data_IF_932369425679
#
_entry.id   IF_932369425679
#
_cell.length_a   1.000
_cell.length_b   1.000
_cell.length_c   1.000
_cell.angle_alpha   90.00
_cell.angle_beta   90.00
_cell.angle_gamma   90.00
#
_symmetry.space_group_name_H-M   'P 1'
#
loop_
_entity.id
_entity.type
_entity.pdbx_description
1 polymer ?
#
# COMPACT_ATOMS: atom_id res chain seq x y z
N UNK A 1 -58.77 5.49 50.15
CA UNK A 1 -57.83 4.24 49.31
C UNK A 1 -57.35 3.04 49.65
N UNK A 2 -58.58 2.20 49.15
CA UNK A 2 -57.87 0.78 49.69
C UNK A 2 -56.61 0.32 49.47
N UNK A 3 -56.25 -0.81 50.06
CA UNK A 3 -54.97 -1.39 50.24
C UNK A 3 -54.49 -1.73 48.73
N UNK A 4 -54.97 -2.42 48.32
CA UNK A 4 -55.87 -3.15 46.65
C UNK A 4 -55.52 -2.18 46.00
N UNK A 5 -55.96 -0.96 45.87
CA UNK A 5 -56.04 -0.05 44.96
C UNK A 5 -54.11 0.34 44.97
N UNK A 6 -53.70 0.65 45.79
CA UNK A 6 -52.25 0.91 46.17
C UNK A 6 -51.32 -0.11 45.27
N UNK A 7 -51.41 -1.33 45.30
CA UNK A 7 -51.06 -2.61 44.70
C UNK A 7 -50.96 -2.46 43.52
N UNK A 8 -52.28 -2.33 43.01
CA UNK A 8 -52.62 -2.43 41.70
C UNK A 8 -51.65 -1.13 40.67
N UNK A 9 -51.64 -0.08 41.28
CA UNK A 9 -50.86 1.00 41.05
C UNK A 9 -49.93 1.06 40.95
N UNK A 10 -49.34 0.36 41.92
CA UNK A 10 -47.46 -0.13 41.98
C UNK A 10 -46.89 -0.97 41.11
N UNK A 11 -47.99 -2.28 40.93
CA UNK A 11 -47.34 -3.13 39.81
C UNK A 11 -47.78 -2.23 38.44
N UNK A 12 -48.25 -1.63 38.12
CA UNK A 12 -48.62 -0.73 36.47
C UNK A 12 -47.65 0.08 36.66
N UNK A 13 -47.02 0.52 37.61
CA UNK A 13 -46.19 1.74 37.68
C UNK A 13 -44.47 0.82 37.19
N UNK A 14 -44.76 -0.43 37.77
CA UNK A 14 -43.31 -1.28 37.70
C UNK A 14 -43.55 -1.84 36.67
N UNK A 15 -44.32 -2.32 35.54
CA UNK A 15 -44.37 -2.99 34.55
C UNK A 15 -44.28 -1.70 33.48
N UNK A 16 -44.45 -0.16 33.74
CA UNK A 16 -44.86 0.54 32.82
C UNK A 16 -42.82 0.97 32.83
N UNK A 17 -42.53 1.02 34.28
CA UNK A 17 -41.00 1.08 33.99
C UNK A 17 -39.89 -0.37 33.46
N UNK A 18 -40.54 -1.57 33.55
CA UNK A 18 -39.94 -2.04 32.97
C UNK A 18 -39.75 -2.21 31.21
N UNK A 19 -41.09 -2.21 31.34
CA UNK A 19 -40.75 -2.10 29.53
C UNK A 19 -40.26 -0.80 29.05
N UNK A 20 -39.58 0.55 29.82
CA UNK A 20 -39.47 1.57 29.05
C UNK A 20 -38.09 1.05 29.45
N UNK A 21 -37.21 0.18 30.55
CA UNK A 21 -36.14 -0.28 30.76
C UNK A 21 -35.42 -0.85 29.49
N UNK A 22 -36.64 -1.88 29.01
CA UNK A 22 -36.42 -3.07 27.76
C UNK A 22 -36.26 -2.16 26.72
N UNK A 23 -37.28 -1.36 26.37
CA UNK A 23 -37.20 -0.20 25.01
C UNK A 23 -35.57 1.13 25.05
N UNK A 24 -35.46 1.22 26.43
CA UNK A 24 -34.01 1.50 26.11
C UNK A 24 -32.83 0.99 26.04
N UNK A 25 -32.90 -0.16 26.55
CA UNK A 25 -32.09 -1.44 26.13
C UNK A 25 -32.03 -1.59 24.74
N UNK A 26 -32.97 -1.97 24.03
CA UNK A 26 -33.22 -2.37 22.68
C UNK A 26 -33.06 -1.85 21.73
N UNK A 27 -33.26 -0.77 22.04
CA UNK A 27 -32.75 1.20 20.93
C UNK A 27 -30.54 1.11 21.70
N UNK A 28 -30.66 1.24 22.84
CA UNK A 28 -28.89 1.32 22.80
C UNK A 28 -27.99 -0.18 22.06
N UNK A 29 -28.96 -1.47 22.28
CA UNK A 29 -28.14 -2.32 21.43
C UNK A 29 -28.25 -2.03 19.82
N UNK A 30 -29.65 -1.42 19.44
CA UNK A 30 -29.48 -1.80 17.67
C UNK A 30 -28.29 -0.48 17.57
N UNK A 31 -28.32 0.79 18.08
CA UNK A 31 -27.23 1.57 18.27
C UNK A 31 -26.09 1.22 17.89
N UNK A 32 -25.70 0.19 19.47
CA UNK A 32 -24.27 -0.52 19.15
C UNK A 32 -23.96 -1.57 18.00
N UNK A 33 -24.94 -2.09 17.65
CA UNK A 33 -24.91 -2.47 16.27
C UNK A 33 -24.56 -2.14 15.18
N UNK A 34 -25.05 -0.98 15.26
CA UNK A 34 -24.92 -0.20 13.60
C UNK A 34 -23.85 0.74 13.58
N UNK A 35 -23.16 1.53 15.01
CA UNK A 35 -21.72 1.69 15.62
C UNK A 35 -20.81 0.40 14.93
N UNK A 36 -21.31 -0.63 15.18
CA UNK A 36 -20.37 -1.77 14.65
C UNK A 36 -20.01 -2.19 13.45
N UNK A 37 -21.30 -2.09 12.98
CA UNK A 37 -21.30 -2.45 11.20
C UNK A 37 -21.06 -1.41 10.43
N UNK A 38 -20.57 0.20 10.79
CA UNK A 38 -20.17 1.09 10.28
C UNK A 38 -19.04 0.94 10.16
N UNK A 39 -18.05 0.38 10.43
CA UNK A 39 -16.49 0.16 9.73
C UNK A 39 -16.83 1.54 9.01
N UNK A 40 -15.60 2.75 9.86
CA UNK A 40 -15.22 3.55 9.05
C UNK A 40 -13.65 2.85 8.05
N UNK A 41 -14.76 2.38 6.63
CA UNK A 41 -14.53 2.50 5.42
C UNK A 41 -13.63 3.66 5.31
N UNK A 42 -12.31 3.26 4.96
CA UNK A 42 -10.99 4.13 4.24
C UNK A 42 -12.26 5.37 3.32
N UNK A 43 -12.06 6.11 3.63
CA UNK A 43 -13.26 7.03 3.00
C UNK A 43 -12.38 7.57 2.02
N UNK A 44 -12.97 6.62 0.29
CA UNK A 44 -12.19 6.83 -1.09
C UNK A 44 -11.91 8.43 -1.41
N UNK A 45 -13.03 9.19 -0.74
CA UNK A 45 -12.29 10.50 -0.52
C UNK A 45 -11.80 10.98 0.47
N UNK A 46 -11.34 10.45 1.32
CA UNK A 46 -10.17 11.00 2.56
C UNK A 46 -9.12 11.82 2.16
N UNK A 47 -8.76 12.44 2.89
CA UNK A 47 -7.18 13.28 2.68
C UNK A 47 -6.23 12.51 2.09
N UNK A 48 -5.88 13.26 1.30
CA UNK A 48 -4.40 12.48 0.15
C UNK A 48 -3.26 12.96 1.25
N UNK A 49 -2.80 11.88 1.65
CA UNK A 49 -1.63 11.91 2.56
C UNK A 49 -0.34 12.57 1.41
N UNK A 50 0.43 13.51 1.78
CA UNK A 50 1.08 13.78 0.96
C UNK A 50 2.74 14.02 1.29
N UNK A 51 3.52 12.82 0.96
CA UNK A 51 4.58 12.63 1.36
C UNK A 51 5.74 13.81 1.04
N UNK A 52 6.96 13.41 2.01
CA UNK A 52 7.98 14.43 1.64
C UNK A 52 8.79 14.39 0.73
N UNK A 53 8.78 15.14 -0.22
CA UNK A 53 9.86 14.93 -1.71
C UNK A 53 11.10 14.76 -1.27
N UNK A 54 11.58 13.98 -1.52
CA UNK A 54 13.00 13.03 -1.87
C UNK A 54 13.76 13.40 -2.67
N UNK A 55 15.09 13.69 -2.66
CA UNK A 55 16.10 13.67 -3.69
C UNK A 55 16.26 12.05 -4.52
N UNK A 56 16.19 11.73 -4.76
CA UNK A 56 16.38 10.42 -5.95
C UNK A 56 17.90 10.52 -6.81
N UNK A 57 18.74 9.93 -6.64
CA UNK A 57 20.23 9.86 -7.80
C UNK A 57 19.64 9.10 -8.66
N UNK A 58 20.02 9.11 -9.72
CA UNK A 58 20.10 8.61 -11.00
C UNK A 58 18.52 8.09 -11.37
N UNK A 59 17.48 8.34 -11.56
CA UNK A 59 16.43 8.17 -12.02
C UNK A 59 16.32 7.36 -13.24
N UNK A 60 15.70 6.56 -13.44
CA UNK A 60 15.60 6.23 -14.80
C UNK A 60 13.78 4.91 -14.59
N UNK A 61 12.70 5.66 -15.05
CA UNK A 61 11.79 4.88 -14.67
C UNK A 61 11.24 4.62 -13.54
N UNK A 62 11.71 3.33 -13.05
CA UNK A 62 11.03 2.34 -12.45
C UNK A 62 12.42 2.11 -11.39
N UNK A 63 13.90 2.87 -12.03
CA UNK A 63 15.14 2.26 -11.39
C UNK A 63 15.83 3.42 -10.87
N UNK A 64 16.53 3.28 -9.93
CA UNK A 64 17.25 4.14 -9.28
C UNK A 64 18.80 3.73 -9.08
N UNK A 65 19.88 4.34 -9.35
CA UNK A 65 21.18 3.92 -9.67
C UNK A 65 21.59 4.28 -11.11
N UNK A 66 23.00 3.74 -10.86
CA UNK A 66 23.99 3.89 -12.32
C UNK A 66 23.76 2.65 -12.92
N UNK A 67 23.31 2.68 -14.40
CA UNK A 67 23.25 1.08 -15.25
C UNK A 67 23.98 0.43 -15.19
N UNK A 68 25.60 1.17 -14.52
CA UNK A 68 27.16 0.38 -14.66
C UNK A 68 27.12 -0.06 -13.24
N UNK A 69 26.39 0.11 -12.55
CA UNK A 69 26.52 -0.48 -10.98
C UNK A 69 27.13 -2.02 -10.80
N UNK A 70 28.19 -2.06 -10.01
CA UNK A 70 28.15 -3.70 -9.60
C UNK A 70 27.24 -4.18 -9.11
N UNK A 71 26.38 -3.81 -8.20
CA UNK A 71 25.12 -4.69 -7.73
C UNK A 71 24.00 -3.85 -8.09
N UNK A 72 23.18 -4.89 -8.36
CA UNK A 72 21.67 -4.72 -8.87
C UNK A 72 20.91 -5.35 -7.84
N UNK A 73 19.47 -4.97 -7.01
CA UNK A 73 18.92 -4.66 -5.96
C UNK A 73 17.76 -5.08 -7.19
N UNK A 74 16.84 -6.00 -7.12
CA UNK A 74 15.39 -6.07 -7.28
C UNK A 74 14.03 -6.19 -6.61
N UNK A 75 13.36 -5.51 -6.60
CA UNK A 75 12.37 -5.77 -5.65
C UNK A 75 11.39 -5.73 -6.08
N UNK A 76 10.33 -7.24 -5.57
CA UNK A 76 8.94 -8.07 -5.90
C UNK A 76 8.30 -7.37 -5.38
N UNK A 77 7.45 -6.14 -5.85
CA UNK A 77 6.67 -5.21 -4.69
C UNK A 77 5.36 -5.39 -5.35
N UNK A 78 4.48 -5.13 -3.90
CA UNK A 78 2.85 -4.77 -4.68
C UNK A 78 2.55 -3.53 -3.72
N UNK A 79 2.01 -2.62 -4.22
CA UNK A 79 1.32 -1.31 -3.45
C UNK A 79 0.29 -1.47 -2.17
N UNK A 80 -0.47 -3.09 -2.03
CA UNK A 80 -1.40 -2.84 -0.77
C UNK A 80 -0.03 -3.94 0.25
N UNK A 81 0.75 -4.20 -0.22
CA UNK A 81 1.62 -4.91 0.90
C UNK A 81 2.33 -3.99 1.88
N UNK A 82 1.86 -4.62 3.37
CA UNK A 82 2.25 -3.42 4.44
C UNK A 82 4.09 -3.33 4.75
N UNK A 83 4.34 -4.74 4.21
CA UNK A 83 5.82 -4.51 3.86
C UNK A 83 6.45 -4.34 3.23
N UNK A 84 5.72 -4.08 1.56
CA UNK A 84 6.14 -3.21 1.13
C UNK A 84 7.12 -1.87 1.02
N UNK A 85 5.83 -1.39 1.39
CA UNK A 85 5.39 -0.28 2.51
C UNK A 85 7.04 0.32 2.99
N UNK A 86 6.56 -0.52 4.56
CA UNK A 86 7.42 -0.36 5.34
C UNK A 86 8.94 -0.51 4.59
N UNK A 87 9.52 -1.58 3.84
CA UNK A 87 10.37 -1.52 3.28
C UNK A 87 10.88 0.09 2.39
N UNK A 88 9.85 0.46 1.84
CA UNK A 88 10.19 1.82 0.92
C UNK A 88 9.96 2.86 1.55
N UNK A 89 9.38 3.07 3.24
CA UNK A 89 9.63 4.11 4.17
C UNK A 89 10.94 3.96 4.54
N UNK A 90 11.14 2.87 5.22
CA UNK A 90 12.38 2.70 6.68
C UNK A 90 13.97 2.25 6.26
N UNK A 91 13.63 1.08 4.62
CA UNK A 91 15.09 0.53 4.39
C UNK A 91 15.86 1.08 3.05
N UNK A 92 14.93 1.48 2.46
CA UNK A 92 15.42 2.15 0.87
C UNK A 92 15.90 3.07 0.91
N UNK A 93 15.21 4.39 1.79
CA UNK A 93 16.34 5.43 2.01
C UNK A 93 17.59 5.59 2.43
N UNK A 94 18.04 3.74 3.41
CA UNK A 94 19.00 3.97 4.10
C UNK A 94 19.87 3.36 2.76
N UNK A 95 19.58 2.64 1.89
CA UNK A 95 20.15 2.05 0.66
C UNK A 95 20.06 3.03 -0.48
N UNK A 96 19.51 4.00 -0.22
CA UNK A 96 19.55 5.12 -1.37
C UNK A 96 21.00 5.71 -0.89
N UNK A 97 21.19 6.53 0.37
CA UNK A 97 21.56 7.20 1.08
C UNK A 97 23.49 6.15 1.19
N UNK A 98 23.26 5.24 1.57
CA UNK A 98 24.69 4.32 1.63
C UNK A 98 25.39 3.88 0.37
N UNK A 99 24.37 3.80 -0.81
CA UNK A 99 24.70 2.73 -1.57
C UNK A 99 24.28 3.31 -3.35
N UNK A 100 23.32 3.90 -3.61
CA UNK A 100 22.85 4.30 -5.02
C UNK A 100 23.53 5.24 -5.22
N UNK A 101 23.38 6.23 -4.12
CA UNK A 101 23.87 7.60 -3.83
C UNK A 101 25.34 7.37 -4.92
N UNK A 102 26.13 6.88 -4.18
CA UNK A 102 27.83 6.64 -4.69
C UNK A 102 27.88 5.69 -5.42
N UNK A 103 26.70 5.20 -6.16
CA UNK A 103 26.93 4.86 -7.90
C UNK A 103 27.00 3.19 -7.63
N UNK A 104 27.14 2.84 -6.22
CA UNK A 104 27.85 1.19 -6.45
C UNK A 104 26.22 0.45 -6.48
N UNK A 105 24.84 0.51 -6.59
CA UNK A 105 24.43 -0.22 -6.55
C UNK A 105 22.87 0.63 -7.35
N UNK A 106 22.51 -0.26 -8.09
CA UNK A 106 21.59 -0.28 -9.01
C UNK A 106 20.49 -0.58 -8.39
N UNK A 107 18.85 0.04 -7.96
CA UNK A 107 17.91 -0.64 -7.60
C UNK A 107 16.77 -0.42 -8.78
N UNK A 108 15.93 -1.76 -8.63
CA UNK A 108 14.90 -2.14 -10.13
C UNK A 108 13.68 -2.43 -8.58
N UNK A 109 12.45 -1.42 -8.92
CA UNK A 109 10.79 -2.22 -8.55
C UNK A 109 10.72 -2.90 -9.73
N UNK A 110 10.35 -3.93 -9.43
CA UNK A 110 9.46 -5.08 -9.73
C UNK A 110 8.09 -5.29 -9.67
N UNK A 111 6.58 -4.79 -10.64
CA UNK A 111 5.46 -5.34 -10.39
C UNK A 111 4.84 -6.61 -9.86
N UNK A 112 4.76 -7.10 -8.69
CA UNK A 112 4.54 -8.24 -8.64
C UNK A 112 2.79 -8.21 -7.82
N UNK A 113 2.09 -7.53 -8.17
CA UNK A 113 0.84 -7.24 -7.21
C UNK A 113 -0.51 -8.48 -7.24
N UNK A 114 0.00 -9.16 -6.50
CA UNK A 114 -1.09 -10.40 -6.36
C UNK A 114 -2.16 -10.44 -4.98
N UNK A 115 -2.16 -8.94 -4.13
CA UNK A 115 -2.95 -8.63 -3.32
C UNK A 115 -4.67 -8.64 -3.82
N UNK A 116 -4.56 -8.38 -4.83
CA UNK A 116 -6.02 -8.20 -5.40
C UNK A 116 -6.34 -7.33 -6.94
N UNK A 117 -7.35 -6.96 -7.03
CA UNK A 117 -7.63 -6.36 -7.70
C UNK A 117 -7.45 -4.20 -7.87
N UNK A 118 -7.18 -4.56 -6.81
CA UNK A 118 -6.26 -2.93 -6.16
C UNK A 118 -4.95 -3.07 -6.65
N UNK A 119 -4.31 -3.77 -6.26
CA UNK A 119 -2.91 -3.82 -6.71
C UNK A 119 -2.76 -3.63 -8.10
N UNK A 120 -3.52 -4.48 -8.98
CA UNK A 120 -3.16 -4.42 -10.24
C UNK A 120 -2.97 -3.50 -10.97
N UNK A 121 -4.33 -2.23 -10.71
CA UNK A 121 -4.85 -0.83 -10.73
C UNK A 121 -3.84 0.06 -10.49
N UNK A 122 -3.10 -0.09 -9.32
CA UNK A 122 -2.12 0.57 -8.30
C UNK A 122 -0.80 0.68 -9.25
N UNK A 123 -0.55 -0.84 -9.97
CA UNK A 123 0.58 -0.93 -10.51
C UNK A 123 0.58 -0.51 -11.92
N UNK A 124 -0.62 -0.67 -12.57
CA UNK A 124 -0.73 0.11 -14.15
C UNK A 124 -0.38 1.41 -14.00
N UNK A 125 -1.21 2.27 -12.82
CA UNK A 125 -1.19 3.39 -12.21
C UNK A 125 0.27 4.19 -12.36
N UNK A 126 0.90 3.42 -11.40
CA UNK A 126 2.36 4.14 -10.99
C UNK A 126 3.32 3.68 -12.44
N UNK A 127 2.96 3.14 -13.31
CA UNK A 127 3.68 2.81 -15.00
C UNK A 127 3.25 3.81 -15.68
N UNK A 128 2.21 4.09 -15.82
CA UNK A 128 1.26 5.82 -16.35
C UNK A 128 1.94 6.50 -15.56
N UNK A 129 2.31 6.45 -14.63
CA UNK A 129 2.88 7.90 -13.27
C UNK A 129 4.60 8.18 -14.46
N UNK A 130 5.10 6.46 -14.70
CA UNK A 130 6.37 6.48 -15.24
C UNK A 130 6.43 7.05 -16.49
N UNK A 131 5.56 7.43 -17.37
CA UNK A 131 5.68 7.77 -19.03
C UNK A 131 6.07 9.19 -18.92
N UNK A 132 5.16 9.43 -17.80
CA UNK A 132 5.94 11.37 -17.67
C UNK A 132 7.10 11.43 -16.43
N UNK A 133 7.91 10.50 -16.18
CA UNK A 133 9.14 10.56 -15.16
C UNK A 133 8.56 11.24 -14.00
N UNK A 134 7.01 10.10 -13.22
CA UNK A 134 7.10 10.76 -12.08
C UNK A 134 6.71 9.29 -11.29
N UNK A 135 7.66 7.77 -11.33
CA UNK A 135 7.31 7.17 -11.13
C UNK A 135 7.19 6.91 -9.54
N UNK A 136 8.48 7.55 -8.71
CA UNK A 136 8.59 7.41 -7.89
C UNK A 136 7.75 8.11 -6.82
N UNK A 137 7.75 9.29 -7.24
CA UNK A 137 6.10 10.54 -6.45
C UNK A 137 5.43 9.97 -6.32
N UNK A 138 5.01 9.13 -7.57
CA UNK A 138 3.48 8.31 -7.57
C UNK A 138 3.79 7.04 -6.39
N UNK A 139 4.46 6.15 -6.19
CA UNK A 139 4.90 5.47 -5.40
C UNK A 139 5.04 5.47 -4.30
N UNK A 140 5.68 6.65 -3.74
CA UNK A 140 5.76 7.31 -2.45
C UNK A 140 4.04 7.77 -2.19
N UNK A 141 3.29 8.28 -2.70
CA UNK A 141 1.86 8.54 -2.62
C UNK A 141 1.12 7.36 -2.57
N UNK A 142 1.46 6.65 -3.51
CA UNK A 142 0.67 5.49 -3.37
C UNK A 142 0.81 4.63 -1.45
N UNK A 143 2.04 4.30 -1.33
CA UNK A 143 2.29 3.61 0.01
C UNK A 143 2.07 4.84 0.78
N UNK A 144 1.98 6.14 0.89
CA UNK A 144 1.52 6.82 1.95
C UNK A 144 0.07 7.05 2.43
N UNK A 145 -0.73 6.20 1.13
CA UNK A 145 -2.05 6.86 1.29
C UNK A 145 -2.23 5.31 1.41
N UNK A 146 -1.48 3.91 1.83
CA UNK A 146 -1.91 2.82 1.62
C UNK A 146 -3.18 2.43 2.87
N UNK A 147 -4.08 1.81 2.62
CA UNK A 147 -5.08 1.35 3.82
C UNK A 147 -5.34 -0.27 3.58
N UNK A 148 -6.49 -0.93 4.29
CA UNK A 148 -6.71 -2.30 3.63
C UNK A 148 -6.87 -2.75 2.44
N UNK A 149 -6.56 -4.47 2.54
CA UNK A 149 -6.59 -4.78 1.01
C UNK A 149 -8.25 -4.33 0.42
N UNK A 150 -8.32 -3.62 -0.88
CA UNK A 150 -9.48 -3.86 -1.41
C UNK A 150 -10.61 -2.85 -0.45
N UNK A 151 -9.66 -1.91 -0.04
CA UNK A 151 -10.74 -0.70 0.44
C UNK A 151 -11.22 0.06 0.23
N UNK A 152 -11.08 0.46 -1.83
CA UNK A 152 -11.38 0.89 -2.37
C UNK A 152 -9.52 2.44 -2.42
N UNK A 153 -9.38 2.27 -1.83
CA UNK A 153 -8.05 2.99 -1.40
C UNK A 153 -7.53 3.43 -3.03
N UNK A 154 -7.07 2.31 -3.85
CA UNK A 154 -6.65 2.44 -5.12
C UNK A 154 -7.37 2.28 -5.85
N UNK A 155 -9.09 2.94 -6.10
CA UNK A 155 -9.83 3.21 -6.99
C UNK A 155 -9.46 3.66 -8.21
N UNK A 156 -10.19 3.93 -9.40
CA UNK A 156 -9.68 4.73 -10.02
C UNK A 156 -9.84 6.75 -10.26
N UNK A 157 -10.73 6.36 -9.28
CA UNK A 157 -10.97 7.89 -9.36
C UNK A 157 -10.33 8.34 -8.10
N UNK A 158 -9.39 7.49 -6.87
CA UNK A 158 -8.49 7.90 -6.37
C UNK A 158 -7.27 8.25 -6.75
N UNK A 159 -6.95 7.37 -7.64
CA UNK A 159 -5.34 7.04 -8.45
C UNK A 159 -5.41 8.32 -9.21
N UNK A 160 -6.50 8.76 -10.04
CA UNK A 160 -6.81 9.99 -10.65
C UNK A 160 -6.27 11.30 -9.72
N UNK A 161 -6.93 11.30 -8.85
CA UNK A 161 -6.50 12.07 -7.32
C UNK A 161 -5.25 12.35 -6.89
N UNK A 162 -4.58 11.15 -6.97
CA UNK A 162 -3.11 11.32 -6.91
C UNK A 162 -2.25 11.83 -7.90
N UNK A 163 -2.35 11.88 -9.04
CA UNK A 163 -1.64 12.32 -10.26
C UNK A 163 -2.03 13.52 -10.55
N UNK A 164 -3.09 13.90 -10.08
CA UNK A 164 -3.43 15.39 -9.90
C UNK A 164 -3.15 16.37 -8.84
N UNK A 165 -2.56 16.03 -7.94
CA UNK A 165 -1.80 15.66 -6.83
C UNK A 165 -0.37 16.38 -7.39
N UNK A 166 0.25 15.53 -8.61
CA UNK A 166 1.48 15.78 -8.80
C UNK A 166 1.96 16.56 -10.05
N UNK A 167 0.50 16.97 -10.24
CA UNK A 167 0.32 17.67 -11.93
C UNK A 167 0.66 17.09 -12.68
N UNK A 168 0.29 16.08 -12.88
CA UNK A 168 0.64 15.03 -14.26
C UNK A 168 -0.52 15.49 -15.47
N UNK A 169 -0.21 15.25 -16.74
CA UNK A 169 -1.29 15.65 -17.45
C UNK A 169 -2.12 14.45 -17.67
N UNK A 170 -3.49 14.83 -16.90
CA UNK A 170 -4.48 14.60 -16.59
C UNK A 170 -5.07 14.03 -17.65
N UNK A 171 -5.25 14.26 -18.99
CA UNK A 171 -5.73 13.56 -20.13
C UNK A 171 -4.82 12.51 -20.35
N UNK A 172 -3.67 12.39 -20.77
CA UNK A 172 -2.59 11.15 -20.88
C UNK A 172 -2.72 10.48 -19.46
N UNK A 173 -2.50 10.24 -18.27
CA UNK A 173 -2.78 9.44 -17.24
C UNK A 173 -4.00 9.16 -17.31
N UNK A 174 -5.32 9.49 -17.66
CA UNK A 174 -6.78 8.89 -17.54
C UNK A 174 -6.91 8.00 -18.59
N UNK A 175 -6.09 8.79 -20.00
CA UNK A 175 -6.28 7.63 -20.86
C UNK A 175 -5.32 6.46 -20.88
N UNK A 176 -4.29 6.34 -20.49
CA UNK A 176 -3.23 5.25 -19.91
C UNK A 176 -3.98 4.48 -19.17
N UNK A 177 -4.22 4.53 -17.67
CA UNK A 177 -5.16 4.24 -16.46
C UNK A 177 -6.55 3.42 -17.40
N UNK A 178 -7.39 3.97 -17.93
CA UNK A 178 -8.36 3.75 -18.46
C UNK A 178 -8.32 2.28 -19.81
N UNK A 179 -7.17 2.42 -20.20
CA UNK A 179 -6.93 1.47 -21.76
C UNK A 179 -5.85 0.32 -20.81
N UNK A 180 -6.00 0.09 -19.40
CA UNK A 180 -4.88 -0.44 -18.92
C UNK A 180 -3.52 -0.92 -19.75
N UNK A 181 -3.22 0.18 -19.87
CA UNK A 181 -2.21 0.31 -20.89
C UNK A 181 -0.94 -0.75 -20.52
N UNK A 182 -0.49 -0.43 -19.69
CA UNK A 182 0.66 -1.89 -18.84
C UNK A 182 0.01 -3.25 -18.39
N UNK A 183 -1.14 -2.99 -18.17
CA UNK A 183 -1.53 -4.65 -17.70
C UNK A 183 -1.02 -5.73 -18.21
N UNK A 184 -0.60 -5.77 -19.42
CA UNK A 184 0.32 -7.06 -20.24
C UNK A 184 1.62 -7.14 -19.85
N UNK A 185 2.36 -5.84 -19.57
CA UNK A 185 3.66 -5.71 -18.96
C UNK A 185 3.56 -6.39 -17.28
N UNK A 186 2.32 -6.10 -16.52
CA UNK A 186 2.40 -6.33 -15.33
C UNK A 186 2.91 -7.78 -15.32
N UNK A 187 1.64 -8.30 -15.81
CA UNK A 187 1.32 -9.69 -16.12
C UNK A 187 2.53 -10.79 -16.63
N UNK A 188 3.35 -10.31 -17.23
CA UNK A 188 4.43 -10.49 -17.82
C UNK A 188 5.42 -10.77 -16.35
N UNK A 189 5.58 -9.32 -16.42
CA UNK A 189 6.62 -9.16 -14.59
C UNK A 189 6.20 -10.24 -13.78
N UNK A 190 5.12 -10.16 -13.56
CA UNK A 190 4.31 -11.22 -12.20
C UNK A 190 4.96 -12.51 -12.90
N UNK A 191 4.67 -13.09 -13.82
CA UNK A 191 4.80 -14.25 -14.72
C UNK A 191 6.04 -14.88 -14.42
N UNK A 192 7.16 -13.83 -15.00
CA UNK A 192 8.71 -13.91 -14.76
C UNK A 192 8.98 -14.66 -13.01
N UNK A 193 8.35 -13.23 -12.32
CA UNK A 193 8.93 -13.46 -11.13
C UNK A 193 8.26 -14.84 -10.24
N UNK A 194 6.86 -15.53 -10.90
CA UNK A 194 6.92 -17.01 -10.08
C UNK A 194 8.21 -18.03 -10.97
N UNK A 195 8.50 -17.70 -12.11
CA UNK A 195 8.76 -18.79 -13.04
C UNK A 195 10.05 -18.76 -11.98
N UNK A 196 10.89 -17.81 -11.68
CA UNK A 196 11.90 -17.32 -10.62
C UNK A 196 11.85 -17.81 -9.20
N UNK A 197 10.50 -18.11 -8.91
CA UNK A 197 10.73 -18.76 -7.59
C UNK A 197 10.00 -18.07 -6.33
N UNK A 198 9.67 -16.53 -6.85
CA UNK A 198 8.90 -15.58 -6.47
C UNK A 198 7.72 -16.49 -5.77
N UNK A 199 7.54 -15.67 -4.18
CA UNK A 199 6.24 -16.21 -3.57
C UNK A 199 5.56 -15.60 -3.05
N UNK A 200 6.15 -14.27 -3.00
CA UNK A 200 5.03 -13.30 -2.19
C UNK A 200 5.55 -11.98 -2.37
N UNK A 201 5.13 -10.88 -2.16
CA UNK A 201 5.71 -9.24 -2.18
C UNK A 201 7.02 -9.34 -1.51
N UNK A 202 7.59 -8.43 -1.34
CA UNK A 202 9.03 -8.10 -0.41
C UNK A 202 9.64 -9.27 -0.47
N UNK A 203 10.27 -9.66 -1.81
CA UNK A 203 11.30 -10.74 -2.52
C UNK A 203 12.17 -10.56 -3.20
N UNK A 204 13.35 -10.33 -2.77
CA UNK A 204 14.54 -9.28 -3.34
C UNK A 204 15.02 -10.55 -3.81
N UNK A 205 15.89 -10.13 -5.20
CA UNK A 205 17.59 -10.34 -5.57
C UNK A 205 18.49 -9.40 -5.59
N UNK A 206 19.86 -10.36 -5.24
CA UNK A 206 20.72 -9.37 -5.03
C UNK A 206 21.56 -10.08 -5.85
N UNK A 207 21.63 -9.44 -7.48
CA UNK A 207 22.64 -10.16 -8.49
C UNK A 207 22.20 -11.50 -8.96
N UNK A 208 20.91 -11.62 -8.72
CA UNK A 208 20.17 -12.86 -8.76
C UNK A 208 20.25 -13.71 -7.71
N UNK A 209 20.86 -13.46 -6.63
CA UNK A 209 20.47 -14.78 -5.63
C UNK A 209 19.19 -13.57 -4.74
N UNK A 210 18.46 -15.07 -4.47
CA UNK A 210 17.03 -14.55 -3.45
C UNK A 210 17.14 -14.67 -2.67
N UNK A 211 16.36 -13.71 -1.76
CA UNK A 211 16.22 -12.96 -0.57
C UNK A 211 14.78 -12.89 -0.64
N UNK A 212 14.47 -13.95 0.61
CA UNK A 212 12.88 -13.59 0.97
C UNK A 212 12.57 -14.23 2.18
N UNK A 213 11.72 -13.71 2.57
CA UNK A 213 11.04 -14.11 4.14
C UNK A 213 9.68 -13.43 3.88
N UNK A 214 9.26 -14.10 5.27
CA UNK A 214 7.25 -13.17 5.88
C UNK A 214 7.52 -11.81 5.76
N UNK A 215 8.97 -11.37 6.13
CA UNK A 215 9.23 -10.01 6.42
C UNK A 215 10.05 -9.09 5.92
N UNK A 216 10.71 -8.01 5.77
CA UNK A 216 11.42 -7.65 4.52
C UNK A 216 12.81 -8.04 5.44
N UNK A 217 13.94 -7.74 5.23
CA UNK A 217 15.12 -8.04 5.90
C UNK A 217 15.54 -6.45 6.29
N UNK A 218 16.33 -7.23 7.93
CA UNK A 218 16.96 -5.23 8.38
C UNK A 218 18.15 -4.70 7.02
N UNK A 219 18.13 -3.33 7.54
CA UNK A 219 19.26 -2.93 6.23
C UNK A 219 20.48 -3.64 6.55
N UNK A 220 20.94 -3.98 7.93
CA UNK A 220 21.92 -4.67 8.65
C UNK A 220 22.06 -5.82 7.32
N UNK A 221 21.17 -6.24 7.27
CA UNK A 221 21.40 -7.78 6.85
C UNK A 221 21.16 -6.87 5.01
N UNK A 222 20.87 -6.49 4.42
CA UNK A 222 20.64 -6.07 3.06
C UNK A 222 22.42 -5.38 2.81
N UNK A 223 22.97 -4.61 3.85
CA UNK A 223 24.33 -3.96 3.99
C UNK A 223 25.34 -5.54 3.46
N UNK A 224 25.30 -6.55 4.30
CA UNK A 224 26.04 -8.00 4.70
C UNK A 224 25.94 -8.19 3.10
N UNK A 225 24.98 -8.45 2.18
CA UNK A 225 24.73 -8.96 1.05
C UNK A 225 25.67 -8.03 0.26
N UNK A 226 25.05 -6.72 0.29
CA UNK A 226 25.83 -5.80 -0.90
C UNK A 226 27.05 -5.70 -0.52
N UNK A 227 27.52 -6.12 0.75
CA UNK A 227 28.95 -5.68 0.63
C UNK A 227 29.69 -7.28 0.27
N UNK A 228 29.00 -7.84 0.66
CA UNK A 228 29.49 -9.42 -0.04
C UNK A 228 29.44 -9.47 -1.79
N UNK A 229 28.71 -8.88 -2.22
CA UNK A 229 28.31 -8.67 -3.52
C UNK A 229 29.47 -8.03 -4.28
N UNK A 230 29.60 -6.87 -3.74
CA UNK A 230 30.52 -5.66 -4.62
C UNK A 230 32.26 -6.32 -4.41
N UNK A 231 32.68 -7.60 -3.09
CA UNK A 231 33.73 -8.03 -2.61
C UNK A 231 34.38 -8.73 -4.17
N UNK A 232 32.80 -9.48 -4.84
CA UNK A 232 32.99 -10.47 -5.86
C UNK A 232 33.27 -9.72 -7.54
N UNK A 233 32.62 -8.48 -7.38
CA UNK A 233 33.29 -8.07 -8.64
C UNK A 233 34.77 -7.04 -8.58
N UNK A 234 35.43 -6.99 -7.95
CA UNK A 234 36.67 -6.62 -7.39
C UNK A 234 37.80 -7.60 -8.32
#
# INVERSE_FOLDING_TARGET
MSKRAKMIARRRRQKRQRRLISAIIAVGAVVAIAALLIRPGSDPNGEIIIPEKRTLPFVEGTSLGRLDAAVVIEEYSDFQCVYCRYFHENILPQIIATYIANGQVRYEYRQFPILGSESNTAANASLCAAEQDRFWEYADLLFANQADVGSGTFSSTRLLAFAETLDLDQNEFSSCVNEERYNSKVEAESAAAIANGVKSPTTFFINGEIIQGPEPPPFADFQLEIESALQQTD
#
